data_IF_683353277834
#
_entry.id   IF_683353277834
#
_cell.length_a   1.000
_cell.length_b   1.000
_cell.length_c   1.000
_cell.angle_alpha   90.00
_cell.angle_beta   90.00
_cell.angle_gamma   90.00
#
_symmetry.space_group_name_H-M   'P 1'
#
loop_
_entity.id
_entity.type
_entity.pdbx_description
1 polymer ?
#
# COMPACT_ATOMS: atom_id res chain seq x y z
N UNK A 1 -10.30 17.18 12.64
CA UNK A 1 -9.61 16.21 12.30
C UNK A 1 -9.31 15.22 13.18
N UNK A 2 -10.32 13.67 12.45
CA UNK A 2 -9.83 12.76 13.16
C UNK A 2 -8.24 12.09 13.14
N UNK A 3 -7.99 11.98 14.15
CA UNK A 3 -6.55 11.59 14.02
C UNK A 3 -6.09 10.33 12.93
N UNK A 4 -5.12 10.22 12.04
CA UNK A 4 -5.10 9.34 11.45
C UNK A 4 -3.84 8.09 11.83
N UNK A 5 -4.35 7.16 12.47
CA UNK A 5 -4.34 6.39 13.38
C UNK A 5 -3.53 5.18 12.21
N UNK A 6 -2.45 5.35 12.15
CA UNK A 6 -1.97 3.54 11.47
C UNK A 6 -2.12 2.34 13.14
N UNK A 7 -2.87 1.74 12.69
CA UNK A 7 -3.24 0.43 13.79
C UNK A 7 -2.24 -0.86 13.68
N UNK A 8 -1.78 -0.99 15.08
CA UNK A 8 -1.24 -2.80 15.03
C UNK A 8 -2.09 -3.84 15.13
N UNK A 9 -2.47 -4.95 14.18
CA UNK A 9 -3.07 -6.06 14.10
C UNK A 9 -2.02 -7.31 14.56
N UNK A 10 -2.91 -8.03 15.43
CA UNK A 10 -2.28 -8.95 15.39
C UNK A 10 -2.03 -10.23 14.93
N UNK A 11 -1.93 -11.36 14.77
CA UNK A 11 -2.11 -12.81 14.04
C UNK A 11 -3.42 -13.37 13.88
N UNK A 12 -4.48 -12.70 14.77
CA UNK A 12 -5.98 -13.32 15.32
C UNK A 12 -6.61 -12.43 14.49
N UNK A 13 -6.26 -11.71 13.48
CA UNK A 13 -6.62 -10.92 12.64
C UNK A 13 -7.03 -11.35 11.41
N UNK A 14 -6.10 -11.59 10.64
CA UNK A 14 -6.13 -12.24 9.39
C UNK A 14 -7.67 -13.70 9.09
N UNK A 15 -7.61 -13.83 8.15
CA UNK A 15 -8.99 -14.79 7.86
C UNK A 15 -8.90 -15.64 6.55
N UNK A 16 -8.48 -15.19 5.60
CA UNK A 16 -8.39 -15.86 4.39
C UNK A 16 -8.18 -15.03 3.35
N UNK A 17 -7.08 -15.43 2.33
CA UNK A 17 -6.88 -14.86 0.99
C UNK A 17 -8.04 -14.97 -0.05
N UNK A 18 -7.86 -13.87 -0.40
CA UNK A 18 -8.97 -14.04 -1.99
C UNK A 18 -8.42 -13.76 -2.90
N UNK A 19 -7.42 -13.04 -3.33
CA UNK A 19 -6.76 -13.45 -5.08
C UNK A 19 -5.48 -12.60 -4.75
N UNK A 20 -4.66 -12.89 -5.70
CA UNK A 20 -3.24 -12.59 -5.85
C UNK A 20 -3.34 -10.65 -6.71
N UNK A 21 -2.92 -9.77 -6.61
CA UNK A 21 -3.15 -8.93 -7.34
C UNK A 21 -1.78 -8.71 -8.37
N UNK A 22 -1.95 -8.56 -9.52
CA UNK A 22 -1.43 -8.59 -11.01
C UNK A 22 -0.57 -7.02 -11.20
N UNK A 23 0.36 -7.05 -11.20
CA UNK A 23 1.48 -5.47 -11.36
C UNK A 23 2.51 -5.84 -10.75
N UNK A 24 3.76 -5.65 -11.42
CA UNK A 24 5.06 -5.70 -11.46
C UNK A 24 5.52 -6.11 -10.03
N UNK A 25 5.61 -6.20 -8.82
CA UNK A 25 6.19 -6.34 -7.94
C UNK A 25 4.80 -7.50 -6.72
N UNK A 26 5.67 -8.58 -7.04
CA UNK A 26 4.45 -9.89 -6.91
C UNK A 26 4.76 -9.98 -5.19
N UNK A 27 4.74 -8.61 -4.42
CA UNK A 27 4.42 -8.13 -3.17
C UNK A 27 2.84 -8.14 -2.28
N UNK A 28 1.74 -8.15 -3.37
CA UNK A 28 0.86 -7.47 -2.73
C UNK A 28 -0.51 -9.06 -3.54
N UNK A 29 -1.29 -9.16 -2.05
CA UNK A 29 -2.81 -10.24 -1.95
C UNK A 29 -3.76 -9.09 -1.72
N UNK A 30 -4.74 -9.51 -2.22
CA UNK A 30 -6.08 -9.39 -1.86
C UNK A 30 -6.19 -10.25 -0.69
N UNK A 31 -6.49 -9.94 0.85
CA UNK A 31 -6.88 -10.88 1.63
C UNK A 31 -8.40 -10.24 2.07
N UNK A 32 -8.72 -11.01 3.39
CA UNK A 32 -10.17 -10.55 4.26
C UNK A 32 -9.31 -10.70 5.83
N UNK A 33 -9.48 -9.83 6.23
CA UNK A 33 -9.38 -9.56 7.86
C UNK A 33 -10.39 -9.07 8.49
N UNK A 34 -10.15 -9.27 10.34
CA UNK A 34 -10.85 -8.53 10.66
C UNK A 34 -10.47 -7.06 11.77
N UNK A 35 -10.66 -5.81 11.70
CA UNK A 35 -10.55 -5.03 11.50
C UNK A 35 -10.21 -4.57 13.55
N UNK A 36 -10.02 -3.16 13.78
CA UNK A 36 -9.97 -3.28 15.31
C UNK A 36 -11.08 -3.64 15.82
N UNK A 37 -12.35 -3.03 14.89
CA UNK A 37 -13.70 -3.16 15.80
C UNK A 37 -13.70 -4.36 15.77
N UNK A 38 -13.28 -5.76 15.24
CA UNK A 38 -13.56 -6.94 14.82
C UNK A 38 -15.02 -7.14 13.61
N UNK A 39 -14.74 -5.85 12.96
CA UNK A 39 -15.58 -6.03 11.36
C UNK A 39 -14.58 -6.61 10.13
N UNK A 40 -15.39 -7.66 9.57
CA UNK A 40 -14.74 -8.21 8.17
C UNK A 40 -14.35 -7.06 7.10
N UNK A 41 -13.03 -6.94 6.46
CA UNK A 41 -12.97 -5.77 5.75
C UNK A 41 -12.13 -6.57 4.59
N UNK A 42 -11.92 -6.55 3.20
CA UNK A 42 -11.06 -6.51 2.44
C UNK A 42 -10.12 -5.62 2.48
N UNK A 43 -8.77 -6.13 2.25
CA UNK A 43 -7.24 -5.60 2.41
C UNK A 43 -6.76 -5.99 1.71
N UNK A 44 -5.57 -4.99 0.87
CA UNK A 44 -4.32 -5.43 0.08
C UNK A 44 -3.36 -5.61 1.42
N UNK A 45 -3.07 -6.84 1.28
CA UNK A 45 -1.76 -7.24 2.05
C UNK A 45 -0.51 -7.20 1.21
N UNK A 46 0.72 -6.55 2.20
CA UNK A 46 2.19 -6.43 1.42
C UNK A 46 3.14 -6.92 2.14
N UNK A 47 4.22 -7.54 2.12
CA UNK A 47 4.86 -8.80 2.53
C UNK A 47 6.42 -8.45 2.05
N UNK A 48 7.11 -8.23 2.75
CA UNK A 48 8.95 -7.73 2.17
C UNK A 48 9.84 -8.94 2.64
N UNK A 49 11.18 -9.78 1.88
CA UNK A 49 11.86 -10.17 2.52
C UNK A 49 12.57 -9.36 3.65
N UNK A 50 13.36 -10.20 4.89
CA UNK A 50 14.57 -9.22 5.55
C UNK A 50 15.07 -8.20 4.82
N UNK A 51 15.65 -7.16 5.26
CA UNK A 51 16.69 -6.51 5.06
C UNK A 51 15.56 -5.11 4.43
N UNK A 52 14.51 -5.50 3.62
CA UNK A 52 13.61 -4.27 2.99
C UNK A 52 13.27 -3.15 3.65
N UNK A 53 13.15 -2.14 3.56
CA UNK A 53 12.44 -1.29 4.02
C UNK A 53 11.01 -0.84 3.53
N UNK A 54 10.33 -1.44 2.42
CA UNK A 54 8.96 -1.44 1.49
C UNK A 54 7.76 -1.07 3.20
N UNK A 55 8.44 -1.60 4.42
CA UNK A 55 6.77 -1.79 5.12
C UNK A 55 6.41 -0.66 5.41
N UNK A 56 8.32 -0.05 6.15
CA UNK A 56 8.13 1.34 6.98
C UNK A 56 8.20 2.54 5.75
N UNK A 57 8.54 2.49 4.30
CA UNK A 57 8.27 3.45 3.57
C UNK A 57 6.99 3.84 3.22
N UNK A 58 6.26 2.07 2.73
CA UNK A 58 4.33 2.55 2.91
C UNK A 58 3.71 3.55 4.34
N UNK A 59 3.99 3.01 5.58
CA UNK A 59 3.44 3.86 6.33
C UNK A 59 4.04 5.05 6.63
N UNK A 60 4.71 5.46 6.48
CA UNK A 60 5.39 6.83 5.87
C UNK A 60 5.10 7.67 5.05
N UNK A 61 4.64 6.82 3.71
CA UNK A 61 4.24 7.68 2.75
C UNK A 61 2.69 7.87 2.76
N UNK A 62 1.89 6.84 3.22
CA UNK A 62 0.37 6.89 3.52
C UNK A 62 0.51 8.08 4.88
N UNK A 63 1.35 7.76 5.96
CA UNK A 63 0.53 8.95 7.22
C UNK A 63 1.20 10.40 6.13
N UNK A 64 1.99 10.51 5.96
CA UNK A 64 2.80 11.94 4.75
C UNK A 64 0.93 12.22 3.66
N UNK A 65 0.85 11.55 3.02
CA UNK A 65 -0.21 11.68 1.91
C UNK A 65 -1.52 11.85 2.76
N UNK A 66 -1.58 11.53 3.51
CA UNK A 66 -2.59 12.38 4.42
C UNK A 66 -2.67 13.30 5.10
N UNK A 67 -2.01 13.74 5.25
CA UNK A 67 -1.19 14.80 6.31
C UNK A 67 -1.67 15.94 5.32
N UNK A 68 -1.11 15.75 4.42
CA UNK A 68 -1.24 16.98 3.14
C UNK A 68 -2.88 16.58 2.25
N UNK A 69 -3.62 16.20 2.62
CA UNK A 69 -5.09 15.58 2.04
C UNK A 69 -4.78 15.43 1.13
N UNK A 70 -3.97 14.09 0.71
CA UNK A 70 -4.31 13.45 -0.43
C UNK A 70 -4.96 12.26 -0.55
N UNK A 71 -5.65 11.50 -1.11
CA UNK A 71 -6.21 10.96 -1.04
C UNK A 71 -5.81 9.64 -0.93
N UNK A 72 -5.72 8.81 0.18
CA UNK A 72 -5.13 7.07 0.43
C UNK A 72 -6.07 6.34 0.63
N UNK A 73 -5.95 4.62 0.49
CA UNK A 73 -6.52 4.03 1.13
C UNK A 73 -7.47 4.65 2.56
N UNK A 74 -8.60 4.58 3.07
CA UNK A 74 -9.25 5.29 4.09
C UNK A 74 -8.51 4.39 4.93
N UNK A 75 -8.42 3.58 5.19
CA UNK A 75 -7.64 2.50 6.62
C UNK A 75 -6.37 1.71 5.87
N UNK A 76 -4.98 2.04 7.01
CA UNK A 76 -3.87 1.33 6.58
C UNK A 76 -3.85 0.40 8.36
N UNK A 77 -3.21 -0.40 8.00
CA UNK A 77 -2.85 -1.09 9.05
C UNK A 77 -1.10 -2.19 8.81
N UNK A 78 -0.75 -2.02 10.55
CA UNK A 78 0.58 -3.26 10.52
C UNK A 78 0.07 -4.04 11.06
N UNK A 79 0.13 -5.58 9.71
CA UNK A 79 -0.69 -6.65 10.56
C UNK A 79 0.62 -7.59 10.85
N UNK A 80 0.67 -8.04 11.75
CA UNK A 80 1.80 -9.61 12.14
C UNK A 80 1.26 -10.90 11.76
N UNK A 81 1.69 -11.00 10.54
CA UNK A 81 1.35 -12.54 9.96
C UNK A 81 1.96 -13.99 10.65
N UNK A 82 1.67 -15.09 10.92
CA UNK A 82 2.28 -16.31 11.07
C UNK A 82 3.21 -16.28 9.58
N UNK A 83 4.29 -16.95 9.48
CA UNK A 83 4.97 -17.27 8.15
C UNK A 83 4.20 -18.07 7.62
N UNK A 84 3.49 -19.02 8.03
CA UNK A 84 3.00 -20.11 7.64
C UNK A 84 1.78 -20.25 6.88
N UNK A 85 1.24 -18.77 7.17
CA UNK A 85 -0.01 -18.08 6.31
C UNK A 85 0.26 -17.45 5.55
N UNK A 86 1.66 -16.96 5.11
CA UNK A 86 2.22 -16.08 4.11
C UNK A 86 2.92 -16.88 3.23
N UNK A 87 3.42 -18.23 3.47
CA UNK A 87 4.23 -19.24 2.32
C UNK A 87 3.20 -19.35 0.89
N UNK A 88 2.06 -19.61 0.93
CA UNK A 88 1.00 -19.85 0.10
C UNK A 88 0.69 -18.65 -0.50
N UNK A 89 0.67 -17.26 -0.41
CA UNK A 89 0.24 -15.90 -0.65
C UNK A 89 1.45 -15.61 -1.36
N UNK A 90 3.24 -15.90 -1.31
CA UNK A 90 4.21 -15.60 -1.59
C UNK A 90 5.01 -16.28 -2.24
N UNK A 91 5.73 -16.18 -2.78
CA UNK A 91 6.63 -16.89 -3.36
C UNK A 91 8.50 -15.96 -2.78
N UNK A 92 8.61 -16.14 -1.42
CA UNK A 92 9.79 -16.05 -1.02
C UNK A 92 10.51 -16.35 -0.01
N UNK A 93 11.74 -16.74 0.08
CA UNK A 93 12.11 -17.18 1.32
C UNK A 93 12.27 -16.68 2.74
N UNK A 94 10.87 -17.15 3.96
CA UNK A 94 11.45 -16.76 5.32
C UNK A 94 12.22 -16.83 5.71
N UNK A 95 12.90 -17.76 5.31
CA UNK A 95 14.74 -17.98 6.52
C UNK A 95 14.08 -18.53 7.84
N UNK A 96 12.55 -18.67 8.71
CA UNK A 96 12.31 -18.72 9.97
C UNK A 96 11.22 -19.45 9.80
N UNK A 97 11.12 -20.07 11.06
CA UNK A 97 9.74 -21.15 11.49
C UNK A 97 8.57 -20.32 11.11
N UNK A 98 7.61 -21.49 10.86
CA UNK A 98 5.91 -21.49 10.03
C UNK A 98 5.45 -20.45 11.17
N UNK A 99 5.69 -20.75 12.67
CA UNK A 99 5.04 -19.76 13.27
C UNK A 99 5.38 -18.30 13.92
N UNK A 100 6.59 -18.01 13.45
CA UNK A 100 7.01 -16.66 13.67
C UNK A 100 6.22 -15.69 13.18
N UNK A 101 6.08 -14.60 13.78
CA UNK A 101 4.80 -13.66 13.73
C UNK A 101 6.22 -12.79 12.53
N UNK A 102 5.83 -12.13 11.07
CA UNK A 102 6.35 -11.37 10.20
C UNK A 102 4.83 -10.02 10.19
N UNK A 103 6.13 -8.92 10.42
CA UNK A 103 5.36 -7.60 10.02
C UNK A 103 4.78 -7.19 8.45
N UNK A 104 3.46 -7.40 8.47
CA UNK A 104 3.41 -6.90 6.93
C UNK A 104 2.31 -5.63 6.94
N UNK A 105 2.41 -5.05 5.46
CA UNK A 105 1.59 -3.76 5.68
C UNK A 105 -0.18 -4.45 5.16
N UNK A 106 -1.08 -3.72 5.68
CA UNK A 106 -2.16 -3.39 5.00
C UNK A 106 -2.71 -2.37 4.60
N UNK A 107 -3.50 -2.25 3.86
CA UNK A 107 -4.59 -0.88 3.42
C UNK A 107 -5.93 -1.88 3.11
N UNK A 108 -7.16 -0.81 3.62
CA UNK A 108 -8.42 -1.45 3.06
C UNK A 108 -8.54 -1.42 1.62
N UNK A 109 -9.41 -2.29 0.83
CA UNK A 109 -9.37 -2.42 -0.53
C UNK A 109 -10.02 -1.30 -0.92
N UNK A 110 -9.61 -0.99 -2.13
CA UNK A 110 -10.48 0.45 -2.48
C UNK A 110 -11.30 0.14 -3.72
N UNK A 111 -12.00 0.26 -4.75
CA UNK A 111 -12.96 0.01 -5.77
C UNK A 111 -12.02 1.07 -6.32
N UNK A 112 -11.93 0.96 -7.51
CA UNK A 112 -11.68 1.71 -8.66
C UNK A 112 -10.34 1.28 -9.70
N UNK A 113 -9.94 1.76 -10.70
CA UNK A 113 -9.12 1.37 -11.63
C UNK A 113 -7.75 2.47 -12.11
N UNK A 114 -6.99 1.58 -11.82
CA UNK A 114 -5.38 2.19 -11.87
C UNK A 114 -5.42 2.97 -13.45
N UNK A 115 -4.88 3.92 -13.28
CA UNK A 115 -4.86 5.05 -14.87
C UNK A 115 -4.10 4.71 -15.84
N UNK A 116 -3.07 3.50 -15.73
CA UNK A 116 -2.56 2.90 -16.70
C UNK A 116 -3.37 1.64 -17.38
N UNK A 117 -4.61 1.47 -16.89
CA UNK A 117 -5.25 0.74 -17.87
C UNK A 117 -6.64 1.28 -18.10
N UNK A 118 -6.47 2.88 -18.53
CA UNK A 118 -7.57 3.61 -18.87
C UNK A 118 -6.84 4.25 -19.98
N UNK A 119 -7.66 4.52 -20.93
CA UNK A 119 -7.11 5.55 -22.29
C UNK A 119 -6.60 6.52 -21.54
N UNK A 120 -4.94 6.99 -22.06
CA UNK A 120 -4.07 7.87 -21.91
C UNK A 120 -5.09 9.32 -21.87
N UNK A 121 -5.50 10.15 -23.12
CA UNK A 121 -6.05 11.12 -23.29
C UNK A 121 -7.36 11.65 -22.47
N UNK A 122 -8.04 10.17 -21.90
CA UNK A 122 -9.08 10.04 -21.13
C UNK A 122 -8.76 10.29 -19.13
N UNK A 123 -7.94 9.35 -19.11
CA UNK A 123 -7.21 9.79 -17.66
C UNK A 123 -5.92 11.41 -17.64
N UNK A 124 -5.55 11.73 -18.65
CA UNK A 124 -5.41 13.32 -18.98
C UNK A 124 -5.53 14.33 -18.24
N UNK A 125 -6.96 14.71 -18.74
CA UNK A 125 -7.93 15.03 -18.99
C UNK A 125 -8.51 15.65 -17.30
N UNK A 126 -8.76 14.14 -16.84
CA UNK A 126 -9.63 14.16 -15.55
C UNK A 126 -8.72 14.27 -14.34
N UNK A 127 -7.00 14.20 -14.65
CA UNK A 127 -6.27 14.09 -13.33
C UNK A 127 -5.92 15.58 -13.50
N UNK A 128 -6.00 16.63 -14.62
CA UNK A 128 -5.83 17.48 -14.82
C UNK A 128 -6.26 18.67 -14.11
N UNK A 129 -7.61 18.09 -13.88
CA UNK A 129 -8.98 18.59 -12.63
C UNK A 129 -9.02 17.99 -11.16
N UNK A 130 -7.71 17.04 -10.79
CA UNK A 130 -7.44 16.60 -9.68
C UNK A 130 -6.75 17.85 -8.81
N UNK A 131 -7.82 18.51 -7.25
CA UNK A 131 -7.54 19.66 -6.93
C UNK A 131 -6.05 18.86 -5.91
N UNK A 132 -5.64 18.01 -5.67
CA UNK A 132 -4.68 17.54 -5.20
C UNK A 132 -3.37 16.92 -6.06
N UNK A 133 -3.14 17.06 -7.09
CA UNK A 133 -2.67 16.94 -8.22
C UNK A 133 -1.19 17.68 -7.74
N UNK A 134 -1.02 18.61 -7.46
CA UNK A 134 0.24 19.65 -7.55
C UNK A 134 0.69 19.20 -5.90
N UNK A 135 -0.19 18.86 -4.93
CA UNK A 135 0.27 18.20 -3.95
C UNK A 135 0.39 16.98 -4.15
N UNK A 136 0.15 15.81 -4.65
CA UNK A 136 0.47 14.90 -5.07
C UNK A 136 2.23 14.93 -6.09
N UNK A 137 2.14 15.53 -6.58
CA UNK A 137 3.38 15.83 -7.13
C UNK A 137 5.06 16.05 -6.18
N UNK A 138 4.49 17.04 -6.01
CA UNK A 138 5.27 17.75 -4.36
C UNK A 138 5.89 16.60 -3.92
N UNK A 139 4.95 15.91 -2.72
CA UNK A 139 4.74 14.65 -2.02
C UNK A 139 6.09 13.30 -3.24
N UNK A 140 5.32 13.16 -4.23
CA UNK A 140 6.41 12.08 -4.82
C UNK A 140 7.89 12.73 -4.92
N UNK A 141 8.48 13.95 -5.24
CA UNK A 141 9.17 14.61 -6.03
C UNK A 141 10.32 14.82 -4.71
N UNK A 142 9.36 15.26 -3.22
CA UNK A 142 10.42 15.42 -1.64
C UNK A 142 10.44 13.79 -1.34
N UNK A 143 9.80 13.23 -1.38
CA UNK A 143 10.24 11.86 -1.13
C UNK A 143 10.98 11.21 -1.89
N UNK A 144 11.55 11.46 -3.57
CA UNK A 144 12.28 10.90 -4.10
C UNK A 144 11.51 9.16 -4.55
N UNK A 145 10.21 9.32 -4.49
CA UNK A 145 9.48 8.42 -5.26
C UNK A 145 10.00 8.02 -6.31
N UNK A 146 10.58 6.73 -6.52
CA UNK A 146 10.88 6.13 -8.11
C UNK A 146 9.93 5.15 -8.77
N UNK A 147 9.66 4.89 -7.96
CA UNK A 147 8.58 3.72 -9.16
C UNK A 147 7.05 4.76 -9.53
N UNK A 148 7.10 6.10 -9.11
CA UNK A 148 5.78 6.88 -9.03
C UNK A 148 5.28 6.95 -10.52
N UNK A 149 4.57 5.73 -11.00
CA UNK A 149 4.16 5.76 -12.13
C UNK A 149 2.21 5.80 -12.06
N UNK A 150 1.71 6.04 -13.43
CA UNK A 150 0.39 5.49 -13.38
C UNK A 150 -0.56 4.69 -12.83
N UNK A 151 0.13 3.37 -12.95
CA UNK A 151 -0.71 2.41 -12.16
C UNK A 151 -0.66 2.54 -10.33
N UNK A 152 0.33 3.35 -9.78
CA UNK A 152 0.03 3.99 -8.20
C UNK A 152 -0.68 5.09 -8.30
N UNK A 153 -1.40 5.02 -9.07
CA UNK A 153 -2.97 5.91 -9.25
C UNK A 153 -4.53 5.49 -9.29
N UNK A 154 -5.15 5.42 -8.53
CA UNK A 154 -6.71 4.77 -8.73
C UNK A 154 -7.28 5.62 -9.02
N UNK A 155 -7.86 6.06 -9.98
CA UNK A 155 -9.69 6.69 -9.90
C UNK A 155 -10.56 5.76 -9.29
N UNK A 156 -11.05 6.23 -8.14
CA UNK A 156 -12.11 5.85 -7.68
C UNK A 156 -13.50 6.49 -8.03
N UNK A 157 -13.37 7.55 -8.62
CA UNK A 157 -14.83 8.16 -8.96
C UNK A 157 -14.30 9.16 -10.62
N UNK A 158 -15.22 10.25 -11.10
CA UNK A 158 -15.16 10.57 -12.70
C UNK A 158 -13.91 11.91 -12.07
N UNK A 159 -13.47 12.49 -10.39
CA UNK A 159 -13.01 13.56 -10.46
C UNK A 159 -12.45 13.31 -9.07
N UNK A 160 -12.09 11.88 -8.58
CA UNK A 160 -11.46 11.45 -7.35
C UNK A 160 -10.19 10.31 -7.54
N UNK A 161 -9.48 10.34 -7.14
CA UNK A 161 -7.86 9.90 -7.61
C UNK A 161 -6.99 9.64 -6.08
N UNK A 162 -7.01 8.02 -6.02
CA UNK A 162 -6.50 7.74 -4.72
C UNK A 162 -5.03 6.86 -5.17
N UNK A 163 -3.93 7.94 -4.48
CA UNK A 163 -2.68 7.11 -4.85
C UNK A 163 -2.13 5.89 -3.67
N UNK A 164 -1.49 4.88 -4.11
CA UNK A 164 -1.27 3.41 -3.67
C UNK A 164 0.41 3.34 -4.05
N UNK A 165 0.38 2.67 -3.50
CA UNK A 165 2.32 2.13 -3.12
C UNK A 165 3.37 3.40 -3.10
N UNK A 166 4.00 3.30 -1.88
CA UNK A 166 5.07 4.02 -1.76
C UNK A 166 6.12 2.97 -1.55
N UNK A 167 6.31 1.65 -1.84
CA UNK A 167 7.45 1.07 -1.62
C UNK A 167 8.96 1.80 -1.93
N UNK A 168 8.56 2.21 -2.76
CA UNK A 168 9.98 2.70 -3.53
C UNK A 168 10.13 4.45 -2.97
N UNK A 169 9.78 5.10 -1.81
CA UNK A 169 10.23 6.13 -1.77
C UNK A 169 11.55 6.29 -1.40
N UNK A 170 11.78 7.47 -0.93
CA UNK A 170 13.18 7.64 -0.51
C UNK A 170 14.83 7.04 -1.09
N UNK A 171 14.12 6.84 -2.77
CA UNK A 171 15.21 6.08 -3.64
C UNK A 171 15.54 4.42 -3.25
N UNK A 172 14.05 4.44 -3.20
CA UNK A 172 13.73 2.77 -3.34
C UNK A 172 13.80 1.88 -1.38
N UNK A 173 13.39 0.45 -1.83
CA UNK A 173 13.32 0.08 -0.69
C UNK A 173 14.85 -0.60 0.27
N UNK A 174 16.04 -0.24 -0.37
CA UNK A 174 17.14 -0.78 -0.05
C UNK A 174 18.12 0.67 0.75
N UNK A 175 17.01 1.94 0.63
CA UNK A 175 17.95 3.43 1.38
C UNK A 175 19.02 1.79 2.61
N UNK A 176 20.56 3.14 2.63
CA UNK A 176 20.83 2.80 3.96
C UNK A 176 21.50 4.03 3.92
N UNK A 177 22.30 4.06 5.68
CA UNK A 177 23.26 5.56 5.86
C UNK A 177 24.24 5.81 4.67
N UNK A 178 23.91 6.52 3.61
CA UNK A 178 24.87 7.11 2.79
C UNK A 178 26.12 6.88 3.85
N UNK A 179 27.53 6.57 2.88
CA UNK A 179 28.69 7.12 3.42
C UNK A 179 28.90 8.66 3.40
#
# INVERSE_FOLDING_TARGET
MTPHTLTLLGPGHYRAPLRPVDGTASHCHEITLKDETGRHRNAYLKAWPGGSKGLANEAAGWLISRARGIDTPPRAWIILMRVGDLEPLFDMEWNCAPDKLWPCWATESIEGVPLDRMDAGMWAERLACWPRLPDAIAVHEWLHHTDANAGNIIAVDLDQFTIVDHADILGGERWSRGH
#
